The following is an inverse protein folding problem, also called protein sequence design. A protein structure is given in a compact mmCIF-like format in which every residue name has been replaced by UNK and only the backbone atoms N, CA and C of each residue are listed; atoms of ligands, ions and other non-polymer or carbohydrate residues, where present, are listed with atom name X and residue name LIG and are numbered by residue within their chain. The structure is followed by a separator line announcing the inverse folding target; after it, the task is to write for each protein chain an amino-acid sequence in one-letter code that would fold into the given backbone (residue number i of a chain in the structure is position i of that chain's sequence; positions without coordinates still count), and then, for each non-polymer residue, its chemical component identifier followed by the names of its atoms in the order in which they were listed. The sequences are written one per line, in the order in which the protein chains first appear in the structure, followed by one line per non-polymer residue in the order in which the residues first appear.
data_IF_333779608156
#
_entry.id   IF_333779608156
#
_cell.length_a   1.000
_cell.length_b   1.000
_cell.length_c   1.000
_cell.angle_alpha   90.00
_cell.angle_beta   90.00
_cell.angle_gamma   90.00
#
_symmetry.space_group_name_H-M   'P 1'
#
loop_
_entity.id
_entity.type
_entity.pdbx_description
1 polymer ?
#
# COMPACT_ATOMS: atom_id res chain seq x y z
N UNK A 1 -24.17 -21.39 -22.13
CA UNK A 1 -24.22 -22.00 -20.79
C UNK A 1 -24.18 -20.71 -20.10
N UNK A 2 -25.39 -20.77 -19.14
CA UNK A 2 -25.45 -19.71 -18.46
C UNK A 2 -24.84 -20.22 -17.13
N UNK A 3 -23.29 -18.68 -16.88
CA UNK A 3 -22.57 -19.29 -15.37
C UNK A 3 -23.37 -18.46 -14.78
N UNK A 4 -23.87 -19.75 -13.39
CA UNK A 4 -24.30 -19.57 -12.00
C UNK A 4 -23.54 -19.11 -11.31
N UNK A 5 -23.68 -18.42 -9.98
CA UNK A 5 -22.25 -18.35 -8.92
C UNK A 5 -21.50 -19.93 -8.49
N UNK A 6 -22.88 -20.85 -8.13
CA UNK A 6 -22.09 -22.68 -7.57
C UNK A 6 -21.47 -23.10 -8.95
N UNK A 7 -21.25 -22.94 -10.05
CA UNK A 7 -20.66 -23.56 -11.44
C UNK A 7 -19.62 -22.57 -11.50
N UNK A 8 -19.24 -21.40 -10.71
CA UNK A 8 -17.82 -20.75 -10.70
C UNK A 8 -16.67 -21.36 -9.67
N UNK A 9 -17.65 -21.18 -8.67
CA UNK A 9 -16.91 -21.41 -7.18
C UNK A 9 -16.79 -23.49 -7.23
N UNK A 10 -17.30 -24.18 -8.68
CA UNK A 10 -17.22 -25.04 -8.37
C UNK A 10 -16.09 -26.10 -9.96
N UNK A 11 -15.92 -24.57 -11.13
CA UNK A 11 -15.08 -24.52 -11.38
C UNK A 11 -13.48 -24.01 -10.94
N UNK A 12 -13.67 -23.06 -9.49
CA UNK A 12 -12.07 -22.35 -8.58
C UNK A 12 -11.47 -23.46 -8.41
N UNK A 13 -12.34 -24.74 -7.36
CA UNK A 13 -12.05 -25.60 -7.21
C UNK A 13 -11.69 -27.14 -7.91
N UNK A 14 -12.16 -26.60 -9.40
CA UNK A 14 -11.44 -27.76 -10.57
C UNK A 14 -9.93 -27.23 -10.80
N UNK A 15 -9.75 -26.01 -11.15
CA UNK A 15 -8.59 -25.44 -11.10
C UNK A 15 -7.63 -25.91 -10.13
N UNK A 16 -7.94 -25.41 -8.84
CA UNK A 16 -7.38 -25.41 -7.98
C UNK A 16 -7.02 -26.79 -7.85
N UNK A 17 -6.97 -28.41 -8.08
CA UNK A 17 -7.01 -29.44 -7.88
C UNK A 17 -6.59 -29.75 -9.15
N UNK A 18 -6.52 -29.14 -10.26
CA UNK A 18 -6.14 -29.23 -11.52
C UNK A 18 -4.29 -28.85 -11.33
N UNK A 19 -4.27 -27.66 -10.79
CA UNK A 19 -2.96 -27.44 -10.18
C UNK A 19 -2.24 -28.19 -9.29
N UNK A 20 -2.81 -29.11 -8.53
CA UNK A 20 -2.37 -30.00 -7.71
C UNK A 20 -1.70 -30.82 -7.65
N UNK A 21 -2.46 -31.61 -8.71
CA UNK A 21 -2.09 -32.64 -10.03
C UNK A 21 -0.86 -32.04 -10.95
N UNK A 22 -1.05 -30.89 -11.27
CA UNK A 22 0.48 -30.48 -12.10
C UNK A 22 1.76 -30.05 -11.50
N UNK A 23 1.53 -29.96 -10.01
CA UNK A 23 2.71 -30.01 -9.06
C UNK A 23 3.03 -31.15 -8.29
N UNK A 24 1.75 -32.13 -7.96
CA UNK A 24 2.36 -33.03 -7.12
C UNK A 24 1.93 -32.89 -6.14
N UNK A 25 1.52 -31.80 -5.34
CA UNK A 25 1.16 -31.41 -4.20
C UNK A 25 0.46 -32.02 -3.33
N UNK A 26 0.26 -32.22 -2.42
CA UNK A 26 -0.71 -32.09 -1.31
C UNK A 26 -1.50 -31.13 -0.71
N UNK A 27 -2.79 -31.06 -0.68
CA UNK A 27 -3.32 -28.95 -0.64
C UNK A 27 -4.35 -29.74 -0.11
N UNK A 28 -4.69 -28.50 1.10
CA UNK A 28 -6.14 -28.22 1.44
C UNK A 28 -6.85 -27.04 0.81
N UNK A 29 -7.55 -27.48 0.20
CA UNK A 29 -8.94 -26.18 -0.77
C UNK A 29 -9.51 -25.80 0.42
N UNK A 30 -9.78 -24.50 0.38
CA UNK A 30 -10.73 -23.98 1.29
C UNK A 30 -11.77 -23.43 0.46
N UNK A 31 -13.33 -23.35 0.65
CA UNK A 31 -14.77 -23.51 0.00
C UNK A 31 -15.63 -22.55 1.09
N UNK A 32 -16.08 -21.60 0.52
CA UNK A 32 -17.62 -21.79 1.04
C UNK A 32 -18.70 -21.41 0.94
N UNK A 33 -18.20 -22.60 -0.76
CA UNK A 33 -19.98 -22.91 -1.32
C UNK A 33 -20.31 -24.32 -0.56
N UNK A 34 -21.33 -24.55 -0.11
CA UNK A 34 -21.74 -25.73 0.38
C UNK A 34 -21.76 -26.37 -0.67
N UNK A 35 -23.03 -26.04 -1.98
CA UNK A 35 -23.00 -27.15 -3.12
C UNK A 35 -21.49 -27.57 -3.33
N UNK A 36 -20.52 -27.00 -3.13
CA UNK A 36 -19.12 -27.58 -3.70
C UNK A 36 -18.82 -28.64 -3.05
N UNK A 37 -18.86 -28.27 -1.00
CA UNK A 37 -18.66 -29.20 -0.57
C UNK A 37 -19.42 -30.36 -0.27
N UNK A 38 -20.63 -30.13 -0.04
CA UNK A 38 -21.23 -31.46 -0.05
C UNK A 38 -21.48 -32.32 -1.40
N UNK A 39 -20.79 -31.51 -2.65
CA UNK A 39 -20.78 -32.44 -3.73
C UNK A 39 -19.45 -33.09 -4.03
N UNK A 40 -18.45 -32.77 -3.36
CA UNK A 40 -17.15 -33.50 -3.17
C UNK A 40 -17.04 -34.72 -1.97
N UNK A 41 -17.95 -34.28 -0.96
CA UNK A 41 -17.93 -35.31 -0.14
C UNK A 41 -19.01 -36.64 -0.99
N UNK A 42 -20.12 -35.85 -1.34
CA UNK A 42 -20.37 -37.29 -2.41
C UNK A 42 -19.74 -38.00 -3.02
N UNK A 43 -19.17 -37.11 -4.10
CA UNK A 43 -18.05 -37.97 -4.61
C UNK A 43 -17.05 -38.51 -4.48
N UNK A 44 -16.62 -38.52 -2.82
CA UNK A 44 -15.36 -38.82 -2.41
C UNK A 44 -16.28 -40.59 -1.24
N UNK A 45 -17.67 -40.34 -1.13
CA UNK A 45 -18.10 -41.45 -0.61
C UNK A 45 -18.44 -42.55 -1.87
N UNK A 46 -19.26 -41.85 -3.10
CA UNK A 46 -20.15 -42.84 -3.88
C UNK A 46 -18.88 -43.06 -5.21
N UNK A 47 -17.92 -42.82 -5.36
CA UNK A 47 -16.76 -42.44 -6.57
C UNK A 47 -17.75 -42.88 -7.68
N UNK A 48 -19.15 -41.79 -7.90
CA UNK A 48 -19.88 -41.74 -9.32
C UNK A 48 -20.68 -40.51 -9.37
N UNK A 49 -20.86 -39.72 -10.22
CA UNK A 49 -21.36 -38.51 -10.24
C UNK A 49 -23.16 -39.19 -10.87
N UNK A 50 -24.03 -38.93 -10.00
CA UNK A 50 -25.51 -39.15 -10.02
C UNK A 50 -25.79 -38.49 -11.13
N UNK A 51 -26.96 -39.64 -11.93
CA UNK A 51 -27.38 -38.92 -13.57
C UNK A 51 -27.96 -37.41 -13.46
N UNK A 52 -28.19 -36.71 -14.14
CA UNK A 52 -29.37 -35.57 -14.23
C UNK A 52 -28.94 -34.78 -12.97
N UNK A 53 -27.38 -34.40 -12.43
CA UNK A 53 -27.24 -33.86 -11.15
C UNK A 53 -26.84 -32.35 -11.91
N UNK A 54 -26.91 -31.42 -11.17
CA UNK A 54 -27.27 -30.19 -11.62
C UNK A 54 -25.48 -30.01 -11.89
N UNK A 55 -25.05 -29.52 -13.02
CA UNK A 55 -23.70 -29.15 -13.07
C UNK A 55 -22.88 -30.49 -13.80
N UNK A 56 -23.55 -31.46 -13.83
CA UNK A 56 -23.09 -32.74 -14.17
C UNK A 56 -21.55 -33.19 -14.72
N UNK A 57 -21.34 -32.04 -16.01
CA UNK A 57 -20.17 -31.88 -16.73
C UNK A 57 -19.32 -31.36 -16.04
N UNK A 58 -18.85 -30.52 -14.51
CA UNK A 58 -18.22 -30.31 -13.89
C UNK A 58 -18.02 -31.10 -12.91
N UNK A 59 -18.89 -31.88 -12.46
CA UNK A 59 -18.61 -32.74 -11.22
C UNK A 59 -17.95 -34.55 -12.17
N UNK A 60 -18.56 -34.64 -13.13
CA UNK A 60 -17.22 -35.55 -14.29
C UNK A 60 -16.12 -35.31 -14.20
N UNK A 61 -15.57 -33.66 -14.23
CA UNK A 61 -14.10 -33.05 -14.19
C UNK A 61 -13.52 -33.87 -12.20
N UNK A 62 -14.63 -33.01 -11.79
CA UNK A 62 -14.09 -33.26 -10.23
C UNK A 62 -13.50 -34.97 -9.88
N UNK A 63 -14.49 -35.92 -10.15
CA UNK A 63 -14.13 -37.24 -10.43
C UNK A 63 -13.00 -37.49 -11.34
N UNK A 64 -12.43 -37.12 -12.38
CA UNK A 64 -11.62 -37.71 -12.99
C UNK A 64 -10.86 -37.12 -11.81
N UNK A 65 -10.47 -35.97 -11.76
CA UNK A 65 -9.07 -35.70 -11.14
C UNK A 65 -9.02 -36.22 -9.83
N UNK A 66 -10.21 -36.36 -9.09
CA UNK A 66 -10.14 -37.45 -7.47
C UNK A 66 -9.47 -38.68 -7.94
N UNK A 67 -9.87 -39.46 -9.29
CA UNK A 67 -9.07 -40.44 -9.60
C UNK A 67 -7.81 -40.04 -9.37
N UNK A 68 -7.36 -39.03 -10.28
CA UNK A 68 -5.59 -39.02 -10.28
C UNK A 68 -4.92 -38.58 -8.93
N UNK A 69 -5.57 -37.79 -8.52
CA UNK A 69 -4.38 -37.44 -6.99
C UNK A 69 -4.83 -38.23 -5.92
N UNK A 70 -5.59 -39.21 -6.08
CA UNK A 70 -5.52 -40.42 -4.55
C UNK A 70 -5.45 -39.95 -3.40
N UNK A 71 -6.87 -38.72 -3.13
CA UNK A 71 -7.03 -38.38 -1.96
C UNK A 71 -5.52 -37.51 -1.23
N UNK A 72 -4.54 -36.96 -1.76
CA UNK A 72 -3.85 -36.17 -1.79
C UNK A 72 -4.32 -34.47 -1.41
N UNK A 73 -5.82 -34.56 -2.12
CA UNK A 73 -6.95 -33.25 -1.93
C UNK A 73 -7.58 -32.88 -0.81
N UNK A 74 -7.37 -32.10 0.25
CA UNK A 74 -8.74 -32.46 1.13
C UNK A 74 -9.22 -30.52 0.99
N UNK A 75 -10.69 -31.12 0.53
CA UNK A 75 -11.34 -30.01 0.61
C UNK A 75 -12.26 -29.62 2.15
N UNK A 76 -12.23 -28.45 2.36
CA UNK A 76 -12.55 -27.63 3.38
C UNK A 76 -13.80 -26.84 3.55
N UNK A 77 -14.98 -26.79 4.22
CA UNK A 77 -15.68 -25.55 4.45
C UNK A 77 -15.05 -24.43 5.57
N UNK A 78 -15.37 -23.78 4.56
CA UNK A 78 -15.17 -22.18 5.82
C UNK A 78 -16.76 -21.77 5.74
N UNK A 79 -16.93 -20.52 6.74
CA UNK A 79 -18.00 -19.57 6.40
C UNK A 79 -17.73 -18.29 5.96
N UNK A 80 -18.80 -18.34 4.96
CA UNK A 80 -18.59 -16.89 3.64
C UNK A 80 -18.60 -16.18 4.36
N UNK A 81 -18.61 -15.28 5.71
CA UNK A 81 -18.38 -14.32 5.83
C UNK A 81 -18.21 -14.40 7.43
N UNK A 82 -16.59 -14.50 7.87
CA UNK A 82 -16.03 -14.00 9.02
C UNK A 82 -15.54 -12.76 9.32
N UNK A 83 -16.17 -12.03 9.39
CA UNK A 83 -15.58 -10.76 10.18
C UNK A 83 -14.70 -10.84 10.73
N UNK A 84 -13.47 -10.45 10.09
CA UNK A 84 -12.33 -10.87 9.97
C UNK A 84 -11.86 -9.72 10.85
N UNK A 85 -12.49 -8.35 11.49
CA UNK A 85 -12.26 -7.34 12.29
C UNK A 85 -13.44 -8.10 13.81
N UNK A 86 -13.78 -9.15 13.77
CA UNK A 86 -14.57 -9.83 14.89
C UNK A 86 -13.58 -11.13 15.60
N UNK A 87 -12.45 -11.32 14.38
CA UNK A 87 -11.88 -12.84 14.50
C UNK A 87 -10.46 -12.08 15.34
N UNK A 88 -10.58 -10.57 15.16
CA UNK A 88 -8.72 -9.96 15.89
C UNK A 88 -8.60 -10.37 17.03
N UNK A 89 -9.87 -10.89 17.84
CA UNK A 89 -9.39 -11.22 19.67
C UNK A 89 -9.56 -12.75 19.79
N UNK A 90 -9.63 -13.57 18.16
CA UNK A 90 -9.57 -14.67 18.24
C UNK A 90 -7.93 -15.69 18.13
N UNK A 91 -7.34 -15.69 19.28
CA UNK A 91 -5.81 -16.17 19.16
C UNK A 91 -6.00 -17.79 17.95
N UNK A 92 -6.98 -17.85 17.13
CA UNK A 92 -6.29 -18.80 16.13
C UNK A 92 -5.95 -18.35 14.81
N UNK A 93 -4.74 -18.73 14.79
CA UNK A 93 -3.88 -17.63 13.55
C UNK A 93 -4.74 -18.41 12.46
N UNK A 94 -4.58 -19.81 12.25
CA UNK A 94 -5.28 -20.66 11.27
C UNK A 94 -6.82 -19.84 10.80
N UNK A 95 -7.50 -19.30 11.46
CA UNK A 95 -8.97 -18.91 11.01
C UNK A 95 -8.93 -17.49 10.44
N UNK A 96 -8.10 -16.63 11.03
CA UNK A 96 -7.52 -14.96 10.78
C UNK A 96 -7.40 -15.81 9.53
N UNK A 97 -6.17 -16.79 8.98
CA UNK A 97 -4.97 -16.66 7.60
C UNK A 97 -6.43 -16.56 7.10
N UNK A 98 -7.42 -18.15 7.51
CA UNK A 98 -8.63 -18.85 5.97
C UNK A 98 -9.68 -17.68 5.90
N UNK A 99 -9.77 -16.83 6.66
CA UNK A 99 -10.66 -15.14 6.51
C UNK A 99 -9.93 -14.56 5.79
N UNK A 100 -8.99 -14.50 5.81
CA UNK A 100 -8.37 -13.36 4.84
C UNK A 100 -8.05 -14.09 3.25
N UNK A 101 -7.66 -15.09 3.62
CA UNK A 101 -7.88 -15.55 2.13
C UNK A 101 -8.60 -15.55 1.36
N UNK A 102 -10.19 -15.81 1.84
CA UNK A 102 -11.07 -16.11 1.33
C UNK A 102 -11.64 -14.66 0.81
N UNK A 103 -11.27 -13.72 1.38
CA UNK A 103 -11.41 -12.42 1.39
C UNK A 103 -11.19 -12.43 -0.16
N UNK A 104 -9.87 -12.68 -0.37
CA UNK A 104 -8.75 -12.25 -1.00
C UNK A 104 -9.50 -13.01 -2.80
N UNK A 105 -9.74 -14.37 -2.71
CA UNK A 105 -10.29 -14.93 -3.69
C UNK A 105 -12.02 -14.87 -3.91
N UNK A 106 -12.60 -14.26 -3.26
CA UNK A 106 -13.97 -13.40 -3.20
C UNK A 106 -13.78 -12.22 -4.40
N UNK A 107 -12.76 -11.08 -3.97
CA UNK A 107 -12.40 -10.16 -4.58
C UNK A 107 -11.85 -10.38 -5.86
N UNK A 108 -10.98 -11.24 -5.85
CA UNK A 108 -10.27 -11.84 -7.70
C UNK A 108 -11.53 -12.41 -8.39
N UNK A 109 -12.27 -13.07 -8.03
CA UNK A 109 -13.45 -13.90 -8.52
C UNK A 109 -14.53 -12.38 -8.84
N UNK A 110 -14.84 -11.64 -8.39
CA UNK A 110 -15.14 -10.12 -8.59
C UNK A 110 -14.99 -9.72 -9.74
N UNK A 111 -13.61 -9.75 -9.46
CA UNK A 111 -12.63 -8.78 -10.42
C UNK A 111 -12.69 -9.12 -11.59
N UNK A 112 -12.69 -10.27 -11.86
CA UNK A 112 -12.66 -11.94 -12.85
C UNK A 112 -14.14 -11.09 -13.86
N UNK A 113 -15.42 -10.87 -12.79
CA UNK A 113 -16.46 -11.15 -13.48
C UNK A 113 -16.73 -9.57 -13.98
N UNK A 114 -16.07 -8.75 -13.28
CA UNK A 114 -16.30 -7.44 -14.36
C UNK A 114 -15.12 -6.96 -15.29
N UNK A 115 -14.26 -7.43 -15.37
CA UNK A 115 -13.70 -8.11 -16.59
C UNK A 115 -13.98 -8.79 -17.91
N UNK A 116 -14.63 -9.96 -17.22
CA UNK A 116 -15.76 -10.19 -18.35
C UNK A 116 -16.75 -9.76 -18.88
N UNK A 117 -17.30 -8.97 -17.73
CA UNK A 117 -18.18 -7.84 -18.24
C UNK A 117 -17.91 -6.79 -19.38
N UNK A 118 -16.81 -6.30 -19.30
CA UNK A 118 -15.93 -5.43 -20.44
C UNK A 118 -15.87 -5.88 -21.63
N UNK A 119 -15.53 -6.79 -21.81
CA UNK A 119 -14.80 -7.55 -22.95
C UNK A 119 -16.15 -7.61 -23.68
N UNK A 120 -17.59 -7.33 -23.23
CA UNK A 120 -18.43 -8.21 -23.64
C UNK A 120 -19.56 -6.99 -24.52
N UNK A 121 -18.63 -5.62 -24.69
CA UNK A 121 -18.93 -4.90 -25.65
C UNK A 121 -17.24 -4.04 -26.62
N UNK A 122 -17.51 -4.89 -27.43
CA UNK A 122 -16.36 -4.48 -28.52
C UNK A 122 -15.45 -5.31 -28.67
N UNK A 123 -15.08 -6.37 -27.57
CA UNK A 123 -13.71 -7.48 -28.18
C UNK A 123 -14.42 -8.23 -29.59
N UNK A 124 -14.92 -7.67 -30.83
CA UNK A 124 -15.15 -8.50 -32.31
C UNK A 124 -13.81 -9.39 -31.99
N UNK A 125 -13.85 -10.77 -32.29
CA UNK A 125 -12.99 -10.95 -33.01
C UNK A 125 -12.71 -11.10 -34.51
N UNK A 126 -12.12 -10.05 -34.71
CA UNK A 126 -11.36 -10.10 -35.84
C UNK A 126 -11.31 -11.19 -36.47
N UNK A 127 -12.08 -11.83 -37.91
CA UNK A 127 -11.46 -12.59 -38.83
C UNK A 127 -10.27 -13.04 -38.95
N UNK A 128 -9.68 -14.45 -37.90
CA UNK A 128 -8.75 -14.84 -39.35
C UNK A 128 -9.58 -15.91 -40.40
N UNK A 129 -10.05 -14.99 -41.21
CA UNK A 129 -10.60 -15.62 -42.67
C UNK A 129 -9.33 -15.07 -43.44
N UNK A 130 -8.67 -16.16 -43.59
CA UNK A 130 -7.29 -16.57 -44.81
C UNK A 130 -7.28 -17.45 -45.47
N UNK A 131 -8.34 -18.08 -45.91
CA UNK A 131 -8.63 -19.25 -47.48
C UNK A 131 -8.00 -20.32 -47.06
N UNK A 132 -8.03 -21.34 -46.89
CA UNK A 132 -8.35 -22.11 -47.99
C UNK A 132 -8.88 -23.62 -47.56
N UNK A 133 -10.20 -23.50 -48.32
CA UNK A 133 -11.58 -24.36 -48.05
C UNK A 133 -10.97 -25.85 -47.52
N UNK A 134 -12.19 -26.63 -47.29
CA UNK A 134 -12.59 -27.63 -47.73
C UNK A 134 -14.02 -28.10 -46.58
N UNK A 135 -14.98 -27.97 -47.22
CA UNK A 135 -16.39 -28.64 -46.64
C UNK A 135 -15.90 -29.61 -46.60
N UNK A 136 -16.08 -30.58 -45.28
CA UNK A 136 -16.48 -31.98 -45.05
C UNK A 136 -18.11 -31.93 -44.00
N UNK A 137 -19.09 -32.40 -44.67
CA UNK A 137 -20.37 -32.52 -44.19
C UNK A 137 -20.28 -33.87 -44.22
N UNK A 138 -20.30 -34.53 -42.98
CA UNK A 138 -20.52 -36.03 -42.63
C UNK A 138 -21.94 -36.67 -42.48
N UNK A 139 -22.35 -37.01 -43.59
CA UNK A 139 -23.74 -37.53 -43.05
C UNK A 139 -22.91 -39.71 -43.32
N UNK A 140 -23.64 -39.87 -41.97
CA UNK A 140 -23.03 -41.35 -42.20
C UNK A 140 -24.23 -42.27 -43.14
N UNK A 141 -24.53 -43.12 -44.11
CA UNK A 141 -24.93 -43.64 -44.72
C UNK A 141 -24.37 -45.37 -45.79
N UNK A 142 -25.13 -46.59 -45.01
CA UNK A 142 -24.86 -47.48 -45.35
C UNK A 142 -23.92 -48.53 -46.23
N UNK A 143 -24.13 -49.13 -45.55
CA UNK A 143 -23.61 -51.41 -46.01
C UNK A 143 -22.72 -51.04 -47.09
N UNK A 144 -22.02 -51.69 -47.32
CA UNK A 144 -21.86 -53.36 -47.95
C UNK A 144 -21.10 -53.62 -49.38
N UNK A 145 -19.59 -54.43 -49.34
CA UNK A 145 -19.34 -55.62 -49.56
C UNK A 145 -18.56 -54.89 -50.98
N UNK A 146 -17.25 -55.17 -51.48
CA UNK A 146 -16.87 -56.19 -51.93
C UNK A 146 -14.99 -55.96 -51.67
N UNK A 147 -14.92 -57.43 -51.33
CA UNK A 147 -13.32 -57.52 -51.73
C UNK A 147 -12.71 -58.06 -53.14
N UNK A 148 -12.00 -57.53 -53.11
CA UNK A 148 -10.54 -58.43 -54.23
C UNK A 148 -9.27 -56.97 -54.04
N UNK A 149 -8.56 -57.72 -53.64
CA UNK A 149 -7.10 -57.11 -53.42
C UNK A 149 -6.29 -56.27 -52.21
N UNK A 150 -6.65 -57.05 -51.47
CA UNK A 150 -6.22 -56.61 -50.03
C UNK A 150 -5.42 -57.24 -49.35
N UNK A 151 -3.83 -57.43 -49.99
CA UNK A 151 -2.76 -57.61 -49.08
C UNK A 151 -1.47 -56.86 -49.36
N UNK A 152 -1.68 -55.54 -50.49
CA UNK A 152 -0.59 -55.01 -50.37
C UNK A 152 -0.47 -53.46 -50.20
N UNK A 153 -2.37 -53.25 -50.06
CA UNK A 153 -2.37 -51.50 -49.39
C UNK A 153 -3.01 -50.95 -47.99
N UNK A 154 -2.81 -52.33 -47.42
CA UNK A 154 -3.19 -52.54 -46.17
C UNK A 154 -1.25 -52.04 -45.13
N UNK A 155 -0.30 -52.49 -45.55
CA UNK A 155 0.52 -51.96 -45.51
C UNK A 155 1.03 -50.42 -45.51
N UNK A 156 0.32 -49.84 -46.86
CA UNK A 156 0.32 -48.66 -47.44
C UNK A 156 -0.30 -47.86 -46.15
N UNK A 157 -1.28 -48.26 -46.06
CA UNK A 157 -2.70 -47.57 -45.35
C UNK A 157 -2.36 -47.40 -43.98
N UNK A 158 -1.32 -48.23 -42.85
CA UNK A 158 -0.99 -48.92 -41.57
C UNK A 158 0.39 -47.25 -41.55
N UNK A 159 1.14 -47.52 -42.84
CA UNK A 159 1.94 -46.15 -42.78
C UNK A 159 1.56 -45.22 -42.89
N UNK A 160 0.61 -45.08 -43.24
CA UNK A 160 0.06 -43.34 -43.50
C UNK A 160 -0.61 -42.78 -41.97
N UNK A 161 -1.24 -43.86 -41.53
CA UNK A 161 -2.24 -43.59 -40.28
C UNK A 161 -1.02 -43.10 -39.08
N UNK A 162 -0.24 -44.30 -39.14
CA UNK A 162 1.03 -43.55 -38.21
C UNK A 162 1.87 -42.16 -39.02
N UNK A 163 2.22 -41.75 -40.10
CA UNK A 163 2.63 -40.74 -40.48
C UNK A 163 1.70 -39.39 -40.14
N UNK A 164 0.25 -39.71 -40.29
CA UNK A 164 -0.05 -38.54 -39.67
C UNK A 164 -0.93 -38.16 -38.03
N UNK A 165 -0.41 -38.94 -37.85
CA UNK A 165 -0.61 -39.56 -36.13
C UNK A 165 0.74 -38.72 -35.51
N UNK A 166 2.08 -39.33 -36.26
CA UNK A 166 3.08 -38.17 -36.05
C UNK A 166 3.13 -37.15 -36.27
N UNK A 167 2.78 -36.56 -37.59
CA UNK A 167 2.60 -35.54 -37.83
C UNK A 167 1.69 -34.41 -36.75
N UNK A 168 0.26 -34.56 -36.24
CA UNK A 168 -0.08 -34.24 -35.26
C UNK A 168 0.47 -34.14 -34.31
N UNK A 169 1.32 -35.48 -33.47
CA UNK A 169 1.88 -35.07 -32.29
C UNK A 169 3.14 -33.75 -32.63
N UNK A 170 3.75 -33.98 -33.73
CA UNK A 170 4.96 -33.28 -33.68
C UNK A 170 4.38 -31.74 -34.00
N UNK A 171 2.98 -30.81 -34.09
CA UNK A 171 2.02 -30.07 -34.35
C UNK A 171 2.11 -29.85 -33.23
N UNK A 172 1.00 -30.70 -32.45
CA UNK A 172 0.75 -30.88 -31.01
C UNK A 172 1.88 -30.09 -30.04
N UNK A 173 2.86 -31.26 -30.21
CA UNK A 173 4.13 -30.84 -29.48
C UNK A 173 4.98 -29.16 -29.99
N UNK A 174 5.33 -28.82 -30.97
CA UNK A 174 5.41 -27.94 -31.33
C UNK A 174 4.78 -26.34 -31.22
N UNK A 175 3.20 -26.86 -30.82
CA UNK A 175 2.20 -26.10 -30.03
C UNK A 175 2.65 -25.47 -28.83
N UNK A 176 2.55 -26.58 -28.03
CA UNK A 176 2.73 -26.88 -26.70
C UNK A 176 4.15 -26.02 -25.89
N UNK A 177 5.57 -26.41 -26.80
CA UNK A 177 6.30 -25.44 -26.89
C UNK A 177 6.39 -23.77 -26.97
N UNK A 178 5.55 -23.52 -28.22
CA UNK A 178 5.21 -22.24 -28.27
C UNK A 178 4.05 -21.71 -27.52
N UNK A 179 3.11 -22.28 -26.20
CA UNK A 179 2.50 -21.83 -25.70
C UNK A 179 3.12 -22.07 -24.17
N UNK A 180 4.01 -22.56 -23.81
CA UNK A 180 4.97 -22.46 -22.87
C UNK A 180 5.99 -21.16 -22.99
N UNK A 181 6.67 -20.57 -24.59
CA UNK A 181 7.34 -19.45 -24.90
C UNK A 181 5.96 -18.17 -24.23
N UNK A 182 5.33 -18.29 -24.95
CA UNK A 182 4.53 -16.91 -24.64
C UNK A 182 3.67 -17.04 -23.12
N UNK A 183 3.68 -18.10 -22.46
CA UNK A 183 3.10 -17.79 -20.65
C UNK A 183 4.26 -17.16 -20.35
N UNK A 184 5.89 -17.89 -20.84
CA UNK A 184 7.05 -17.51 -19.92
C UNK A 184 7.20 -15.98 -20.28
N UNK A 185 6.89 -15.14 -21.53
CA UNK A 185 6.90 -13.67 -22.02
C UNK A 185 5.93 -13.36 -20.95
N UNK A 186 4.58 -13.56 -21.02
CA UNK A 186 3.39 -13.20 -20.16
C UNK A 186 4.14 -12.79 -18.94
N UNK A 187 4.12 -13.71 -18.27
CA UNK A 187 5.08 -13.88 -16.85
C UNK A 187 6.15 -12.83 -16.59
N UNK A 188 6.87 -12.71 -17.53
CA UNK A 188 7.89 -11.67 -17.36
C UNK A 188 7.34 -10.42 -17.63
N UNK A 189 6.52 -9.75 -18.14
CA UNK A 189 5.75 -8.78 -18.39
C UNK A 189 5.00 -8.61 -17.31
N UNK A 190 4.03 -9.44 -17.00
CA UNK A 190 3.56 -9.17 -15.69
C UNK A 190 4.09 -8.94 -14.76
N UNK A 191 5.40 -9.59 -14.13
CA UNK A 191 6.38 -8.59 -12.91
C UNK A 191 6.98 -7.38 -13.49
N UNK A 192 7.18 -7.37 -14.82
CA UNK A 192 7.75 -6.04 -14.94
C UNK A 192 6.36 -5.18 -14.53
N UNK A 193 5.27 -5.27 -14.94
CA UNK A 193 4.39 -4.15 -14.80
C UNK A 193 4.20 -4.06 -13.07
N UNK A 194 3.68 -5.27 -12.33
CA UNK A 194 3.84 -4.89 -10.92
C UNK A 194 5.15 -4.32 -10.14
N UNK A 195 5.78 -4.04 -10.92
CA UNK A 195 7.27 -4.02 -10.14
C UNK A 195 7.47 -2.08 -10.59
N UNK A 196 6.83 -2.06 -11.92
CA UNK A 196 6.47 -0.33 -11.94
C UNK A 196 5.36 -0.14 -10.99
N UNK A 197 4.15 -0.77 -11.28
CA UNK A 197 3.17 -0.32 -10.13
C UNK A 197 4.10 -0.16 -8.39
N UNK A 198 4.24 -0.90 -7.95
CA UNK A 198 4.77 -0.99 -6.68
C UNK A 198 5.55 0.29 -6.69
N UNK A 199 6.22 0.50 -7.88
CA UNK A 199 7.56 1.77 -7.30
C UNK A 199 6.76 3.19 -7.90
N UNK A 200 5.61 3.20 -8.14
CA UNK A 200 4.53 4.00 -8.86
C UNK A 200 4.41 4.17 -7.51
N UNK A 201 3.55 3.13 -6.75
CA UNK A 201 2.47 3.40 -5.52
C UNK A 201 3.32 3.78 -4.47
N UNK A 202 5.34 3.44 -3.99
CA UNK A 202 5.53 4.01 -3.17
C UNK A 202 5.93 5.48 -4.05
N UNK A 203 6.14 5.89 -4.74
CA UNK A 203 5.85 7.29 -5.20
C UNK A 203 5.20 8.33 -5.01
N UNK A 204 4.28 7.84 -5.37
CA UNK A 204 2.79 8.76 -4.95
C UNK A 204 2.40 8.60 -3.64
N UNK A 205 2.48 7.72 -2.73
CA UNK A 205 2.77 7.95 -1.06
C UNK A 205 3.46 8.44 -0.27
N UNK A 206 4.58 8.44 -1.29
CA UNK A 206 5.98 9.83 -0.64
C UNK A 206 5.29 11.12 -1.01
N UNK A 207 5.38 11.29 -1.76
CA UNK A 207 4.67 12.95 -2.47
C UNK A 207 3.49 13.31 -1.88
N UNK A 208 2.75 12.30 -1.51
CA UNK A 208 1.20 13.09 -0.67
C UNK A 208 1.66 12.97 0.75
N UNK A 209 2.28 12.69 1.67
CA UNK A 209 3.06 12.50 2.70
C UNK A 209 3.98 13.97 2.85
N UNK A 210 4.74 13.93 1.65
CA UNK A 210 5.22 15.38 1.78
C UNK A 210 4.63 16.41 1.37
N UNK A 211 3.65 16.21 0.50
CA UNK A 211 2.94 17.15 0.25
C UNK A 211 2.44 18.05 1.36
N UNK A 212 1.40 16.80 2.16
CA UNK A 212 0.65 17.39 3.47
C UNK A 212 1.67 18.06 4.26
N UNK A 213 2.86 17.58 4.69
CA UNK A 213 3.57 18.22 5.44
C UNK A 213 4.12 19.83 5.30
N UNK A 214 4.44 19.61 3.72
CA UNK A 214 4.67 21.31 3.02
C UNK A 214 3.87 21.93 3.04
N UNK A 215 2.46 21.85 2.61
CA UNK A 215 1.31 22.26 2.57
C UNK A 215 0.89 22.86 4.14
N UNK A 216 1.29 22.06 5.03
CA UNK A 216 1.09 22.55 6.80
C UNK A 216 1.96 23.76 7.31
N UNK A 217 3.22 23.40 6.66
CA UNK A 217 4.85 24.52 6.64
C UNK A 217 3.91 25.71 6.25
N UNK A 218 3.18 25.72 4.70
CA UNK A 218 3.06 26.55 4.38
C UNK A 218 2.13 27.83 5.48
N UNK A 219 1.33 27.26 5.70
CA UNK A 219 -0.04 27.93 6.60
C UNK A 219 0.73 28.61 7.95
N UNK A 220 1.68 27.85 8.51
CA UNK A 220 2.61 28.14 9.56
C UNK A 220 3.78 29.18 8.65
N UNK A 221 3.79 29.21 7.95
CA UNK A 221 4.47 30.53 7.11
C UNK A 221 4.09 32.08 7.42
N UNK A 222 2.66 31.75 6.86
CA UNK A 222 1.72 32.80 6.46
C UNK A 222 1.10 33.13 8.03
N UNK A 223 1.27 32.20 8.53
CA UNK A 223 0.40 33.05 10.19
C UNK A 223 1.76 33.32 11.08
N UNK A 224 2.90 33.00 10.99
CA UNK A 224 4.13 33.71 11.37
C UNK A 224 4.65 34.86 10.79
N UNK A 225 4.22 34.81 9.57
CA UNK A 225 4.56 36.34 8.90
C UNK A 225 3.42 37.23 8.78
N UNK A 226 2.34 37.01 9.39
CA UNK A 226 0.71 37.87 9.87
C UNK A 226 1.47 38.16 11.83
N UNK A 227 1.59 37.36 12.04
CA UNK A 227 2.17 38.01 13.15
C UNK A 227 3.32 38.70 13.55
N UNK A 228 4.03 38.77 12.83
CA UNK A 228 4.93 39.46 12.30
C UNK A 228 4.84 41.03 12.15
N UNK A 229 4.09 40.85 11.03
CA UNK A 229 3.27 42.21 10.67
C UNK A 229 2.85 42.94 11.41
N UNK A 230 1.53 42.32 12.39
CA UNK A 230 0.95 43.20 13.87
C UNK A 230 2.21 43.00 14.82
N UNK A 231 3.02 42.70 15.49
CA UNK A 231 4.01 42.85 16.49
C UNK A 231 5.20 43.66 15.57
N UNK A 232 5.07 44.27 14.44
CA UNK A 232 6.33 45.02 13.91
C UNK A 232 5.13 46.03 13.80
N UNK A 233 4.41 46.42 13.62
CA UNK A 233 3.11 47.70 13.54
C UNK A 233 2.95 47.98 15.02
N UNK A 234 2.58 47.04 15.96
CA UNK A 234 2.65 47.85 17.75
C UNK A 234 3.91 48.15 17.88
N UNK A 235 5.38 48.04 17.89
CA UNK A 235 6.75 48.37 17.46
C UNK A 235 6.64 50.21 17.13
N UNK A 236 6.22 50.13 15.94
CA UNK A 236 6.77 50.85 14.65
C UNK A 236 5.79 52.38 15.39
N UNK A 237 4.55 51.88 15.16
CA UNK A 237 3.80 53.28 15.26
C UNK A 237 3.55 53.91 16.34
N UNK A 238 4.86 53.94 17.36
CA UNK A 238 5.29 54.67 18.15
C UNK A 238 4.26 54.67 19.54
N UNK A 239 3.47 53.83 19.88
CA UNK A 239 2.48 53.44 20.88
C UNK A 239 2.86 53.81 22.19
N UNK A 240 3.91 54.06 22.32
CA UNK A 240 4.97 55.00 23.62
C UNK A 240 4.61 56.53 23.82
N UNK A 241 4.17 57.14 24.76
CA UNK A 241 3.47 58.32 24.71
C UNK A 241 4.50 59.01 25.12
N UNK A 242 4.47 60.33 24.12
CA UNK A 242 6.44 60.80 23.75
C UNK A 242 6.60 61.06 24.80
N UNK A 243 7.68 61.00 25.84
CA UNK A 243 8.76 61.05 26.66
C UNK A 243 8.67 62.98 26.91
N UNK A 244 8.89 63.86 25.93
CA UNK A 244 8.90 65.00 25.76
C UNK A 244 7.69 66.30 25.96
N UNK A 245 6.41 65.46 26.30
CA UNK A 245 5.21 66.13 26.03
C UNK A 245 4.64 66.34 27.70
N UNK A 246 5.60 65.67 28.85
CA UNK A 246 4.84 65.70 30.07
C UNK A 246 5.77 65.08 30.98
N UNK A 247 6.03 66.06 31.76
CA UNK A 247 7.29 66.10 32.95
C UNK A 247 6.84 65.06 34.23
N UNK A 248 6.10 64.23 33.74
CA UNK A 248 4.76 63.12 34.54
C UNK A 248 5.75 61.90 34.35
N UNK A 249 6.81 61.40 35.30
CA UNK A 249 7.31 60.50 35.90
C UNK A 249 6.13 59.53 36.39
N UNK A 250 6.03 58.41 35.26
CA UNK A 250 4.89 57.60 35.94
C UNK A 250 5.49 56.90 37.02
N UNK A 251 4.88 56.74 37.96
CA UNK A 251 5.10 56.48 39.21
C UNK A 251 4.74 54.62 39.14
N UNK A 252 6.32 54.07 39.27
CA UNK A 252 6.09 52.86 39.79
C UNK A 252 5.65 51.63 38.85
N UNK A 253 4.13 51.40 38.74
CA UNK A 253 3.39 50.32 38.40
C UNK A 253 3.29 50.64 36.67
N UNK A 254 3.27 52.30 36.25
CA UNK A 254 3.37 52.44 34.90
C UNK A 254 4.73 51.93 33.94
N UNK A 255 5.65 52.25 34.74
CA UNK A 255 7.33 51.69 34.32
C UNK A 255 7.03 50.08 34.48
N UNK A 256 6.73 49.78 35.35
CA UNK A 256 6.90 48.08 35.00
C UNK A 256 6.19 47.70 33.84
N UNK A 257 5.18 48.16 33.59
CA UNK A 257 4.49 47.68 32.24
C UNK A 257 3.98 48.40 30.96
N UNK A 258 5.14 49.75 31.38
CA UNK A 258 5.99 49.76 30.13
C UNK A 258 7.01 49.07 29.49
N UNK A 259 8.13 48.30 30.27
CA UNK A 259 8.37 47.78 30.39
C UNK A 259 8.85 46.19 30.47
N UNK A 260 7.31 45.73 30.93
CA UNK A 260 6.56 44.47 30.25
C UNK A 260 6.27 44.61 28.99
N UNK A 261 5.52 45.61 28.16
CA UNK A 261 5.29 45.29 26.92
C UNK A 261 6.71 45.74 25.89
N UNK A 262 7.39 46.08 26.35
CA UNK A 262 8.64 46.46 25.39
C UNK A 262 9.26 45.05 25.47
N UNK A 263 8.98 44.08 26.37
CA UNK A 263 9.54 42.50 26.12
C UNK A 263 8.85 41.37 25.63
N UNK A 264 7.11 41.86 25.95
CA UNK A 264 6.21 41.21 24.87
C UNK A 264 6.53 41.58 23.50
N UNK A 265 6.57 42.85 23.51
CA UNK A 265 7.06 43.31 21.75
C UNK A 265 8.15 42.19 21.07
N UNK A 266 9.06 42.24 21.80
CA UNK A 266 10.55 42.16 21.49
C UNK A 266 10.07 40.49 21.36
N UNK A 267 9.47 39.71 22.56
CA UNK A 267 9.32 38.18 22.40
C UNK A 267 8.55 38.16 21.36
N UNK A 268 7.42 38.52 21.00
CA UNK A 268 6.67 38.69 19.84
C UNK A 268 7.44 38.51 18.60
N UNK A 269 8.19 39.33 17.98
CA UNK A 269 9.03 39.77 16.69
C UNK A 269 9.92 38.39 16.86
N UNK A 270 11.08 38.60 18.25
CA UNK A 270 11.62 37.26 17.86
C UNK A 270 11.18 35.78 17.82
N UNK A 271 10.08 35.62 18.63
CA UNK A 271 9.57 33.91 18.38
C UNK A 271 9.14 33.86 16.97
N UNK A 272 8.21 34.97 16.48
CA UNK A 272 7.30 34.71 15.40
C UNK A 272 8.23 34.41 14.25
N UNK A 273 9.92 35.61 14.16
CA UNK A 273 10.85 35.73 13.22
C UNK A 273 11.63 34.10 13.11
N UNK A 274 11.71 33.39 14.35
CA UNK A 274 12.32 32.34 14.38
C UNK A 274 11.60 31.19 13.88
N UNK A 275 10.10 31.43 14.11
CA UNK A 275 9.76 30.43 13.63
C UNK A 275 9.11 30.13 12.34
N UNK A 276 9.19 32.02 11.64
CA UNK A 276 9.47 31.81 10.13
C UNK A 276 10.49 31.23 9.37
N UNK A 277 11.73 31.32 9.96
CA UNK A 277 13.04 31.11 9.69
C UNK A 277 13.45 29.35 9.58
N UNK A 278 12.54 29.16 11.11
CA UNK A 278 12.96 27.55 11.06
C UNK A 278 11.32 27.03 10.02
N UNK A 279 10.52 27.19 9.73
CA UNK A 279 9.81 26.72 8.84
C UNK A 279 10.31 26.87 7.33
N UNK A 280 11.21 28.02 7.17
CA UNK A 280 11.45 27.71 5.17
C UNK A 280 12.82 27.32 5.54
N UNK A 281 13.94 26.86 6.45
CA UNK A 281 14.78 26.00 6.64
C UNK A 281 14.25 24.71 6.18
N UNK A 282 13.17 24.08 7.24
CA UNK A 282 12.07 22.54 7.28
C UNK A 282 12.01 22.32 5.43
N UNK A 283 11.21 23.62 5.31
CA UNK A 283 11.01 23.36 3.83
C UNK A 283 11.86 23.64 2.95
N UNK A 284 12.65 24.09 2.86
CA UNK A 284 13.85 24.02 2.12
C UNK A 284 14.42 22.36 1.49
N UNK A 285 14.81 21.89 3.13
CA UNK A 285 15.24 20.56 3.62
C UNK A 285 14.60 19.66 2.49
N UNK A 286 13.30 19.62 2.92
CA UNK A 286 12.54 18.86 2.70
C UNK A 286 11.72 18.98 1.40
N UNK A 287 12.28 20.25 0.46
CA UNK A 287 12.39 19.81 -0.98
C UNK A 287 13.50 19.29 -1.71
N UNK A 288 14.94 19.74 -0.96
CA UNK A 288 15.88 19.12 -1.76
C UNK A 288 15.90 17.71 -1.26
N UNK A 289 15.31 17.36 0.08
CA UNK A 289 15.81 15.54 -0.32
C UNK A 289 14.25 14.83 -0.66
N UNK A 290 13.30 15.63 -0.92
CA UNK A 290 12.31 15.16 -2.42
C UNK A 290 12.81 14.70 -3.34
N UNK A 291 13.31 15.74 -3.65
CA UNK A 291 14.03 15.83 -5.37
C UNK A 291 15.16 15.01 -5.57
N UNK A 292 15.87 14.28 -4.15
CA UNK A 292 17.22 14.06 -4.33
C UNK A 292 16.51 12.53 -4.19
N UNK A 293 15.54 11.78 -3.65
CA UNK A 293 14.83 10.67 -3.18
C UNK A 293 14.40 10.36 -4.52
N UNK A 294 13.38 11.19 -5.49
CA UNK A 294 12.96 11.15 -6.87
C UNK A 294 13.60 11.06 -7.69
N UNK A 295 14.97 11.62 -7.91
CA UNK A 295 15.86 11.27 -8.87
C UNK A 295 16.45 9.80 -8.31
N UNK A 296 16.60 9.78 -7.54
CA UNK A 296 17.09 8.42 -7.13
C UNK A 296 16.46 6.71 -7.19
N UNK A 297 14.84 7.24 -7.39
CA UNK A 297 14.13 6.61 -7.76
C UNK A 297 13.83 6.46 -9.16
N UNK A 298 13.75 7.52 -9.82
CA UNK A 298 13.90 7.10 -11.71
C UNK A 298 15.20 6.74 -12.11
N UNK A 299 16.35 6.95 -10.83
CA UNK A 299 17.40 5.75 -11.65
C UNK A 299 17.39 4.24 -11.01
N UNK A 300 16.72 4.06 -10.12
CA UNK A 300 16.20 2.65 -10.16
C UNK A 300 15.11 2.17 -10.71
N UNK A 301 14.02 2.82 -11.43
CA UNK A 301 13.01 2.52 -12.74
C UNK A 301 13.90 2.59 -13.92
N UNK A 302 14.68 3.42 -14.07
CA UNK A 302 15.00 3.75 -15.40
C UNK A 302 16.38 2.47 -15.78
N UNK A 303 17.14 1.93 -14.29
CA UNK A 303 18.34 0.67 -14.23
C UNK A 303 17.44 -0.70 -14.29
N UNK A 304 16.36 -0.79 -13.80
CA UNK A 304 15.08 -1.80 -13.84
C UNK A 304 14.58 -1.80 -15.04
N UNK A 305 14.50 -0.71 -15.83
CA UNK A 305 13.31 -0.86 -17.12
C UNK A 305 14.95 -1.22 -18.16
N UNK A 306 16.06 -0.84 -18.17
CA UNK A 306 17.03 -1.15 -19.02
C UNK A 306 18.42 -2.25 -18.61
N UNK A 307 18.10 -2.87 -18.00
CA UNK A 307 18.05 -3.89 -17.52
C UNK A 307 17.45 -5.01 -18.30
N UNK A 308 17.84 -5.13 -19.45
CA UNK A 308 17.57 -6.29 -20.55
C UNK A 308 17.34 -7.52 -20.24
N UNK A 309 16.55 -8.01 -19.77
CA UNK A 309 15.96 -9.12 -19.24
C UNK A 309 16.62 -10.18 -20.69
N UNK A 310 17.61 -10.98 -20.35
CA UNK A 310 18.00 -11.70 -21.94
C UNK A 310 17.11 -12.71 -22.25
N UNK A 311 16.91 -11.63 -22.98
CA UNK A 311 15.39 -12.68 -24.01
C UNK A 311 15.85 -13.87 -24.78
N UNK A 312 16.96 -13.76 -25.14
CA UNK A 312 17.63 -14.35 -26.07
C UNK A 312 18.89 -15.88 -26.17
N UNK A 313 18.76 -16.35 -24.88
CA UNK A 313 19.55 -17.51 -24.90
C UNK A 313 18.40 -18.44 -24.06
N UNK A 314 17.80 -19.38 -24.96
CA UNK A 314 16.82 -20.21 -24.52
C UNK A 314 17.74 -21.63 -24.00
N UNK A 315 19.17 -21.00 -24.45
CA UNK A 315 20.08 -22.49 -23.74
C UNK A 315 20.65 -21.78 -22.60
N UNK A 316 20.82 -20.83 -21.86
CA UNK A 316 21.23 -20.23 -20.75
C UNK A 316 20.20 -20.35 -19.50
N UNK A 317 18.60 -20.39 -20.32
CA UNK A 317 17.76 -20.48 -19.00
C UNK A 317 17.17 -22.30 -18.71
N UNK A 318 17.90 -23.31 -19.48
CA UNK A 318 17.95 -24.29 -18.85
C UNK A 318 18.83 -24.85 -18.03
N UNK A 319 19.58 -24.26 -18.20
CA UNK A 319 20.97 -23.82 -17.04
C UNK A 319 21.06 -23.34 -15.89
N UNK A 320 20.31 -21.71 -16.08
CA UNK A 320 20.45 -20.72 -15.22
C UNK A 320 18.72 -21.09 -13.83
N UNK A 321 19.08 -21.45 -12.87
CA UNK A 321 18.63 -21.82 -11.87
C UNK A 321 17.23 -20.44 -11.74
N UNK A 322 15.99 -21.13 -12.08
CA UNK A 322 15.01 -20.11 -11.97
C UNK A 322 15.12 -19.54 -10.48
N UNK A 323 16.19 -19.68 -9.50
CA UNK A 323 16.82 -19.20 -8.35
C UNK A 323 17.11 -17.47 -8.38
N UNK A 324 18.07 -17.50 -9.97
CA UNK A 324 18.97 -16.17 -10.23
C UNK A 324 17.86 -14.90 -10.27
N UNK A 325 16.94 -15.15 -11.65
CA UNK A 325 16.22 -14.29 -11.85
C UNK A 325 15.30 -14.57 -10.39
N UNK A 326 14.56 -14.87 -9.50
CA UNK A 326 14.19 -14.73 -8.28
C UNK A 326 14.62 -13.77 -6.92
N UNK A 327 15.97 -14.18 -7.17
CA UNK A 327 16.90 -13.22 -6.28
C UNK A 327 17.15 -12.13 -6.97
N UNK A 328 17.43 -11.42 -8.17
CA UNK A 328 17.30 -10.24 -8.93
C UNK A 328 16.11 -9.26 -8.37
N UNK A 329 14.64 -9.91 -8.46
CA UNK A 329 13.50 -9.38 -8.27
C UNK A 329 13.59 -8.98 -6.77
N UNK A 330 14.62 -10.03 -6.01
CA UNK A 330 14.08 -9.65 -4.60
C UNK A 330 15.24 -8.49 -3.80
N UNK A 331 15.92 -8.70 -4.63
CA UNK A 331 17.32 -7.86 -5.00
C UNK A 331 16.65 -5.79 -4.86
N UNK A 332 16.48 -6.12 -6.11
CA UNK A 332 15.16 -5.04 -6.23
C UNK A 332 14.33 -4.69 -5.12
N UNK A 333 13.29 -5.62 -4.73
CA UNK A 333 12.57 -5.26 -3.50
C UNK A 333 12.60 -4.75 -2.79
N UNK A 334 14.44 -5.48 -1.93
CA UNK A 334 15.11 -5.18 -1.13
C UNK A 334 15.66 -3.46 -1.06
N UNK A 335 16.03 -2.76 -1.84
CA UNK A 335 16.52 -1.64 -2.67
C UNK A 335 15.14 -1.04 -2.50
N UNK A 336 14.52 -1.32 -3.22
CA UNK A 336 12.81 -0.02 -2.88
C UNK A 336 13.23 -0.29 -1.11
N UNK A 337 12.49 -1.06 -0.59
CA UNK A 337 12.22 -1.06 1.06
C UNK A 337 13.57 -0.38 1.73
N UNK A 338 14.72 -0.49 1.70
CA UNK A 338 15.43 0.49 2.14
C UNK A 338 15.08 1.42 1.79
N UNK A 339 15.09 2.65 0.36
CA UNK A 339 14.93 3.39 -0.28
C UNK A 339 13.56 4.36 0.72
N UNK A 340 12.67 3.37 1.03
CA UNK A 340 11.75 3.40 1.44
C UNK A 340 11.68 3.57 3.42
N UNK A 341 12.44 2.59 4.26
CA UNK A 341 12.93 2.91 5.20
C UNK A 341 13.76 3.95 5.62
N UNK A 342 14.72 4.35 4.93
CA UNK A 342 15.45 5.68 4.98
C UNK A 342 14.89 6.83 4.50
N UNK A 343 13.84 6.89 3.78
CA UNK A 343 12.97 8.40 3.91
C UNK A 343 11.74 8.04 4.98
N UNK A 344 11.19 7.41 5.24
CA UNK A 344 10.42 7.44 6.80
C UNK A 344 11.38 7.37 7.80
N UNK A 345 12.40 7.57 7.88
CA UNK A 345 13.74 7.67 8.78
C UNK A 345 13.71 9.21 8.80
N UNK A 346 13.70 9.94 8.22
CA UNK A 346 13.89 11.44 7.67
C UNK A 346 13.00 12.22 7.76
N UNK A 347 11.44 11.39 7.40
CA UNK A 347 10.25 12.29 7.74
C UNK A 347 9.83 12.21 8.79
N UNK A 348 10.35 10.70 9.90
CA UNK A 348 10.25 10.72 10.86
C UNK A 348 11.24 11.87 12.00
N UNK A 349 12.24 12.39 11.26
CA UNK A 349 13.28 13.55 11.64
C UNK A 349 12.22 14.76 11.50
N UNK A 350 11.89 15.57 10.62
CA UNK A 350 11.29 16.40 10.27
C UNK A 350 9.67 16.52 11.36
N UNK A 351 9.55 15.38 11.31
CA UNK A 351 8.17 15.46 12.59
C UNK A 351 8.11 15.44 14.37
N UNK A 352 9.89 15.53 13.98
CA UNK A 352 10.29 15.91 15.14
C UNK A 352 10.47 17.63 15.62
N UNK A 353 11.09 18.35 14.44
CA UNK A 353 11.41 19.37 14.25
C UNK A 353 10.19 20.28 14.13
N UNK A 354 8.67 19.97 13.58
CA UNK A 354 7.82 20.48 13.34
C UNK A 354 7.14 20.84 14.90
N UNK A 355 6.47 19.99 15.54
CA UNK A 355 5.99 20.53 16.34
C UNK A 355 7.06 21.82 17.66
N UNK A 356 8.30 22.12 17.12
CA UNK A 356 9.11 23.31 17.87
C UNK A 356 8.83 24.01 17.06
N UNK A 357 8.85 24.18 15.42
CA UNK A 357 7.82 25.37 14.87
C UNK A 357 6.93 25.73 15.56
N UNK A 358 6.15 25.13 15.61
CA UNK A 358 4.24 24.92 16.39
C UNK A 358 4.71 25.68 17.65
N UNK A 359 5.27 25.49 18.56
CA UNK A 359 5.78 25.87 19.96
C UNK A 359 6.05 27.31 20.20
N UNK A 360 7.22 27.55 19.01
CA UNK A 360 7.69 28.93 18.73
C UNK A 360 6.32 30.20 18.34
N UNK A 361 5.56 29.44 16.91
CA UNK A 361 4.45 30.24 16.58
C UNK A 361 3.54 30.55 17.92
N UNK A 362 3.13 29.00 18.53
CA UNK A 362 2.52 29.92 19.76
C UNK A 362 2.32 30.49 20.67
N UNK A 363 4.02 30.46 20.80
CA UNK A 363 4.39 30.90 21.91
C UNK A 363 4.50 32.70 21.27
N UNK A 364 4.81 33.25 20.05
CA UNK A 364 4.30 34.42 19.75
C UNK A 364 3.59 35.00 19.79
N UNK A 365 2.50 34.08 19.10
CA UNK A 365 0.73 34.62 19.27
C UNK A 365 0.67 34.84 20.67
N UNK A 366 0.98 34.50 21.70
CA UNK A 366 0.40 34.41 23.00
C UNK A 366 1.04 35.67 23.70
N UNK A 367 2.29 35.98 23.02
CA UNK A 367 2.87 37.11 23.43
C UNK A 367 2.39 38.14 22.90
N UNK A 368 1.95 38.29 21.60
CA UNK A 368 1.05 39.22 20.85
C UNK A 368 -0.16 39.66 21.62
N UNK A 369 -1.05 38.33 22.07
CA UNK A 369 -2.15 39.14 22.61
C UNK A 369 -1.96 39.92 24.43
N UNK A 370 -0.52 38.74 24.70
CA UNK A 370 -0.42 39.68 26.00
C UNK A 370 -0.13 40.78 25.88
N UNK A 371 0.70 41.30 24.91
CA UNK A 371 0.79 42.85 24.42
C UNK A 371 0.15 43.55 23.93
N UNK A 372 -0.74 43.13 23.08
CA UNK A 372 -2.01 43.93 23.05
C UNK A 372 -3.07 44.27 24.27
N UNK A 373 -2.92 43.37 25.41
CA UNK A 373 -3.60 43.51 26.50
C UNK A 373 -3.18 44.47 27.43
N UNK A 374 -1.70 44.46 27.84
CA UNK A 374 -0.92 45.18 28.17
C UNK A 374 -0.78 46.68 27.52
N UNK A 375 -1.01 47.08 26.40
CA UNK A 375 -1.10 48.30 25.65
C UNK A 375 -2.63 48.64 25.86
N UNK A 376 -3.67 47.98 25.86
CA UNK A 376 -5.02 48.29 25.80
C UNK A 376 -5.24 48.88 27.08
N UNK A 377 -4.35 48.23 28.27
CA UNK A 377 -4.57 48.82 29.67
C UNK A 377 -3.65 50.39 30.28
N UNK A 378 -2.85 50.13 29.28
CA UNK A 378 -2.03 51.39 29.27
C UNK A 378 -2.72 52.70 28.66
N UNK A 379 -3.40 52.55 27.81
CA UNK A 379 -4.42 53.31 26.63
C UNK A 379 -5.74 53.97 27.92
N UNK A 380 -6.11 52.07 28.75
CA UNK A 380 -7.43 52.56 29.06
C UNK A 380 -6.60 53.83 30.73
N UNK A 381 -5.66 53.43 31.20
CA UNK A 381 -5.18 54.28 32.52
C UNK A 381 -5.01 55.69 31.87
N UNK A 382 -4.42 55.76 31.05
CA UNK A 382 -4.08 57.31 30.34
C UNK A 382 -5.65 58.06 30.06
N UNK A 383 -6.37 57.15 29.18
CA UNK A 383 -7.88 58.15 29.20
C UNK A 383 -8.42 58.25 30.11
N UNK A 384 -8.40 57.40 31.35
CA UNK A 384 -9.83 57.48 32.53
C UNK A 384 -8.91 57.07 33.69
N UNK A 385 -8.50 58.19 34.36
CA UNK A 385 -7.48 57.94 35.25
C UNK A 385 -8.28 58.00 36.78
N UNK A 386 -9.12 58.29 36.47
CA UNK A 386 -10.21 58.27 37.79
C UNK A 386 -11.02 56.84 37.65
N UNK A 387 -10.94 55.75 37.04
CA UNK A 387 -11.61 54.86 37.07
C UNK A 387 -10.66 53.68 37.31
N UNK A 388 -10.23 53.15 37.82
CA UNK A 388 -8.72 52.44 37.96
C UNK A 388 -9.39 50.58 38.07
N UNK A 389 -11.10 50.73 38.52
CA UNK A 389 -11.56 49.26 38.02
C UNK A 389 -12.15 49.28 36.42
N UNK A 390 -11.80 50.11 36.10
CA UNK A 390 -12.13 50.01 34.62
C UNK A 390 -11.09 48.99 33.89
N UNK A 391 -9.48 49.71 34.18
CA UNK A 391 -8.41 49.14 33.20
C UNK A 391 -8.57 47.55 34.19
N UNK A 392 -9.12 47.54 35.35
CA UNK A 392 -8.81 45.86 36.14
C UNK A 392 -9.29 45.11 35.74
N UNK A 393 -10.82 46.04 35.57
CA UNK A 393 -11.40 44.15 34.87
C UNK A 393 -11.36 44.12 33.44
N UNK A 394 -11.12 44.75 32.51
CA UNK A 394 -10.69 44.60 31.20
C UNK A 394 -9.03 43.88 31.44
N UNK A 395 -8.17 44.04 32.24
CA UNK A 395 -7.14 43.32 32.32
C UNK A 395 -7.18 42.14 32.38
N UNK A 396 -8.26 41.58 33.95
CA UNK A 396 -8.78 40.51 34.38
C UNK A 396 -9.10 39.88 33.20
N UNK A 397 -10.26 40.19 32.88
CA UNK A 397 -10.81 39.39 31.80
C UNK A 397 -10.80 39.22 30.62
N UNK A 398 -9.22 39.91 29.88
CA UNK A 398 -8.87 39.25 28.70
C UNK A 398 -6.97 38.21 29.38
N UNK A 399 -6.94 38.18 30.84
CA UNK A 399 -5.78 37.94 31.05
C UNK A 399 -6.35 36.21 31.65
N UNK A 400 -7.81 36.07 31.93
CA UNK A 400 -8.37 35.12 31.76
C UNK A 400 -8.99 34.50 30.81
N UNK A 401 -9.38 35.16 29.95
CA UNK A 401 -9.25 34.37 28.26
C UNK A 401 -8.37 33.76 27.90
N UNK A 402 -7.04 34.78 27.69
CA UNK A 402 -6.01 33.85 27.79
C UNK A 402 -5.45 32.66 28.23
N UNK A 403 -5.42 33.22 29.59
CA UNK A 403 -4.96 32.00 30.31
C UNK A 403 -6.17 30.79 29.83
N UNK A 404 -7.15 30.64 29.99
CA UNK A 404 -7.88 29.62 29.69
C UNK A 404 -7.74 28.96 28.16
N UNK A 405 -7.69 29.79 27.21
CA UNK A 405 -7.30 29.58 25.87
C UNK A 405 -5.87 29.18 25.58
N UNK A 406 -4.85 29.12 26.44
CA UNK A 406 -3.74 28.89 26.52
C UNK A 406 -3.64 27.47 27.35
N UNK A 407 -4.62 27.01 27.99
CA UNK A 407 -4.59 26.10 28.94
C UNK A 407 -5.24 24.84 28.57
N UNK A 408 -6.41 25.13 27.27
CA UNK A 408 -7.16 24.40 26.23
C UNK A 408 -6.07 24.44 25.38
N UNK A 409 -5.46 25.16 24.63
CA UNK A 409 -4.81 24.59 23.89
C UNK A 409 -3.09 23.73 23.93
N UNK A 410 -2.97 23.94 25.02
CA UNK A 410 -1.74 23.02 26.10
C UNK A 410 -1.90 21.89 26.48
N UNK A 411 -3.33 21.47 26.68
CA UNK A 411 -4.28 20.78 26.76
C UNK A 411 -4.32 19.61 25.32
N UNK A 412 -4.64 20.37 24.32
CA UNK A 412 -4.78 19.40 22.83
C UNK A 412 -3.64 19.25 22.15
N UNK A 413 -2.94 20.37 22.76
CA UNK A 413 -1.39 19.74 22.01
C UNK A 413 -0.57 18.99 22.73
N UNK A 414 -0.93 18.62 23.94
CA UNK A 414 -0.47 17.37 25.13
C UNK A 414 -1.34 15.91 24.58
N UNK A 415 -2.32 16.42 24.47
CA UNK A 415 -2.99 14.94 23.81
C UNK A 415 -2.61 14.58 22.93
N UNK A 416 -2.53 15.49 21.64
CA UNK A 416 -1.97 15.24 20.28
C UNK A 416 -0.48 14.17 20.25
N UNK A 417 0.47 14.96 21.20
CA UNK A 417 1.45 14.67 21.48
C UNK A 417 1.88 13.38 22.20
N UNK A 418 0.90 13.00 23.43
CA UNK A 418 0.57 12.00 23.97
C UNK A 418 0.89 10.55 22.88
N UNK A 419 2.36 9.80 22.84
CA UNK A 419 2.24 8.99 22.32
C UNK A 419 0.62 7.93 22.16
N UNK A 420 0.16 7.80 21.57
CA UNK A 420 -1.15 7.11 21.71
C UNK A 420 -0.57 5.73 22.10
N UNK A 421 -1.05 5.37 23.48
CA UNK A 421 -0.73 4.36 24.08
C UNK A 421 -2.06 3.67 23.57
N UNK A 422 -1.70 2.40 22.36
CA UNK A 422 -2.21 1.87 22.24
C UNK A 422 -2.88 0.85 23.83
N UNK A 423 -4.09 0.21 23.82
CA UNK A 423 -4.15 0.04 24.83
C UNK A 423 -3.91 -0.87 24.84
N UNK A 424 -2.61 -1.91 25.70
CA UNK A 424 -1.62 -3.23 26.03
C UNK A 424 -2.47 -4.44 26.10
N UNK A 425 -3.72 -3.97 25.75
CA UNK A 425 -4.33 -5.29 25.16
C UNK A 425 -3.76 -6.51 25.41
N UNK A 426 -2.72 -6.61 24.12
CA UNK A 426 -2.13 -7.54 24.08
C UNK A 426 -0.85 -8.27 25.36
N UNK A 427 -0.75 -7.22 26.48
CA UNK A 427 0.27 -7.80 27.22
C UNK A 427 0.02 -8.28 28.36
N UNK A 428 -1.71 -9.18 28.43
CA UNK A 428 -2.13 -10.04 29.66
C UNK A 428 -2.12 -11.66 28.94
N UNK A 429 -2.05 -11.79 27.78
CA UNK A 429 -1.87 -13.37 26.97
C UNK A 429 -0.43 -13.62 26.89
N UNK A 430 0.45 -14.28 27.84
CA UNK A 430 0.95 -15.44 27.72
C UNK A 430 2.41 -14.95 28.22
N UNK A 431 3.37 -15.76 28.80
CA UNK A 431 4.59 -16.11 29.19
C UNK A 431 5.25 -16.85 28.60
N UNK A 432 4.59 -16.66 27.42
CA UNK A 432 5.95 -17.82 26.20
C UNK A 432 7.01 -17.55 26.29
N UNK A 433 8.11 -17.69 27.12
CA UNK A 433 9.59 -18.10 26.70
C UNK A 433 10.57 -18.03 25.73
N UNK A 434 10.30 -16.74 25.08
CA UNK A 434 11.38 -16.01 24.49
C UNK A 434 12.84 -16.67 25.30
N UNK A 435 12.98 -17.68 24.76
CA UNK A 435 14.40 -18.27 24.65
C UNK A 435 15.01 -17.10 23.82
N UNK A 436 15.75 -16.44 24.08
CA UNK A 436 16.64 -15.21 23.41
C UNK A 436 17.70 -16.32 22.74
N UNK A 437 17.75 -16.94 21.56
CA UNK A 437 18.93 -17.46 21.56
C UNK A 437 19.54 -16.53 20.51
N UNK A 438 20.20 -15.84 21.25
CA UNK A 438 21.30 -14.74 20.58
C UNK A 438 22.03 -15.25 19.50
N UNK A 439 21.61 -15.47 18.60
CA UNK A 439 22.39 -15.30 17.13
C UNK A 439 23.20 -14.28 16.98
N UNK A 440 24.25 -14.80 17.91
CA UNK A 440 25.54 -13.55 17.01
C UNK A 440 25.60 -14.44 15.67
N UNK A 441 24.90 -14.08 14.81
CA UNK A 441 25.32 -13.86 13.52
C UNK A 441 26.15 -12.78 13.08
N UNK A 442 27.05 -12.93 13.33
CA UNK A 442 28.51 -12.65 12.47
C UNK A 442 27.93 -10.46 12.06
N UNK A 443 27.70 -9.89 12.68
CA UNK A 443 28.08 -8.58 12.33
C UNK A 443 29.86 -8.29 11.99
N UNK A 444 30.49 -9.35 12.73
CA UNK A 444 32.07 -8.70 12.69
C UNK A 444 32.43 -9.29 10.92
N UNK A 445 31.67 -9.97 10.22
CA UNK A 445 32.11 -10.63 9.53
C UNK A 445 31.83 -8.86 8.13
N UNK A 446 31.01 -8.08 8.43
CA UNK A 446 30.77 -7.55 7.54
C UNK A 446 31.31 -5.78 7.46
N UNK A 447 31.74 -6.13 8.99
CA UNK A 447 33.38 -4.75 8.92
C UNK A 447 34.21 -5.07 9.05
N UNK A 448 34.56 -6.20 8.29
CA UNK A 448 35.85 -6.57 8.02
C UNK A 448 35.88 -6.84 6.10
N UNK A 449 34.46 -6.39 5.32
CA UNK A 449 34.75 -5.87 4.01
C UNK A 449 34.24 -4.60 3.78
N UNK A 450 34.74 -3.65 4.62
CA UNK A 450 34.85 -2.18 4.46
C UNK A 450 35.95 -1.75 4.80
N UNK A 451 36.40 -1.24 3.69
CA UNK A 451 37.79 -0.88 3.78
C UNK A 451 38.87 -1.35 3.71
N UNK A 452 40.38 -1.64 2.85
CA UNK A 452 40.54 -0.53 2.30
C UNK A 452 40.47 -0.61 0.55
N UNK A 453 39.71 0.65 0.17
CA UNK A 453 39.93 1.43 -1.21
C UNK A 453 40.01 2.58 -0.24
N UNK A 454 41.02 2.35 -0.25
CA UNK A 454 41.71 4.82 -0.08
C UNK A 454 43.20 4.14 -0.89
#
# INVERSE_FOLDING_TARGET
MLQNNARAELYAVIVAMAWCRFHACSAIVYTDCAYVKDGYDYLCRHGAVPSAWKDEDLWELVLQLLASLDGIVTLIKTSAHVDVAALVDVADSDLVWQAHWNEAADVAAKSARMNAGTAGEGFQWHDCQGSHGLDLEFRFGAHGAMAMSALSWESIGLIGLTATEVVRLLQQHKSCEQHETWSRRDCAAALRTVRIDMINTVREEMRDQVEVVLRSLQDMMVMSSLVLVVGFGSVSEGTFPDPEEDDVTYPGLQSFFLELYACLAALTLVLSLGSLLLSIAISQELQFFLSACTADLQRHVRRALQRDWPVESREALEDSNDSDALQAVLEDARAVHGLAQGLMRQVSYFQRLYPLAHILLFSGMLCAVFECSVLLSLILVHHFPSMPVLWQTYCGTVLLGVSLSSGVSLWAMWKISSPREEPEEHSALSPVRRRSRSGRFNQSRLDQLREPLL
#
